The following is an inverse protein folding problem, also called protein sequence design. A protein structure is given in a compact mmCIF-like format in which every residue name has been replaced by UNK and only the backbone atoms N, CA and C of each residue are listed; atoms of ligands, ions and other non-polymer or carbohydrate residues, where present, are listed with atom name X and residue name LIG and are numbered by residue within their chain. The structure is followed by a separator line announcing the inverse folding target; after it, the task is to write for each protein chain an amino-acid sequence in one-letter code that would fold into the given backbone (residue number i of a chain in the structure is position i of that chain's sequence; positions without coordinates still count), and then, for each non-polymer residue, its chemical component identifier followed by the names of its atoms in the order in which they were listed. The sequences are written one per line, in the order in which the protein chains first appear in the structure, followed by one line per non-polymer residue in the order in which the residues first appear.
data_IF_056132137034
#
_entry.id   IF_056132137034
#
_cell.length_a   1.000
_cell.length_b   1.000
_cell.length_c   1.000
_cell.angle_alpha   90.00
_cell.angle_beta   90.00
_cell.angle_gamma   90.00
#
_symmetry.space_group_name_H-M   'P 1'
#
loop_
_entity.id
_entity.type
_entity.pdbx_description
1 polymer ?
#
# COMPACT_ATOMS: atom_id res chain seq x y z
N UNK A 1 6.52 -14.22 -15.20
CA UNK A 1 7.47 -13.72 -14.50
C UNK A 1 8.39 -12.55 -15.34
N UNK A 2 8.61 -11.58 -14.25
CA UNK A 2 8.89 -10.46 -15.02
C UNK A 2 10.28 -10.36 -14.87
N UNK A 3 11.68 -9.67 -15.47
CA UNK A 3 13.00 -9.59 -15.38
C UNK A 3 13.33 -9.03 -13.84
N UNK A 4 14.76 -9.49 -13.55
CA UNK A 4 14.69 -9.53 -11.99
C UNK A 4 15.72 -8.13 -12.20
N UNK A 5 16.46 -8.31 -13.65
CA UNK A 5 17.18 -7.09 -13.59
C UNK A 5 16.84 -5.62 -13.83
N UNK A 6 15.88 -5.52 -14.51
CA UNK A 6 14.44 -4.48 -14.97
C UNK A 6 14.56 -4.20 -13.43
N UNK A 7 13.98 -5.04 -12.90
CA UNK A 7 12.99 -4.36 -11.67
C UNK A 7 14.12 -4.17 -10.54
N UNK A 8 15.67 -4.53 -10.43
CA UNK A 8 16.32 -4.35 -9.37
C UNK A 8 17.04 -2.82 -10.35
N UNK A 9 17.00 -2.24 -11.15
CA UNK A 9 17.35 -1.01 -12.12
C UNK A 9 15.91 -0.12 -11.20
N UNK A 10 14.98 -0.39 -11.81
CA UNK A 10 13.74 0.39 -11.83
C UNK A 10 13.68 0.77 -9.95
N UNK A 11 13.87 -0.20 -8.94
CA UNK A 11 13.42 -0.15 -7.95
C UNK A 11 15.11 0.87 -6.91
N UNK A 12 15.50 0.78 -7.63
CA UNK A 12 17.19 1.58 -7.09
C UNK A 12 17.02 2.74 -7.11
N UNK A 13 16.19 3.28 -8.38
CA UNK A 13 16.41 4.74 -8.85
C UNK A 13 14.90 4.97 -8.01
N UNK A 14 13.80 4.23 -8.18
CA UNK A 14 12.39 4.60 -6.92
C UNK A 14 12.96 4.77 -5.48
N UNK A 15 13.96 4.13 -4.87
CA UNK A 15 14.51 4.27 -3.82
C UNK A 15 15.16 5.46 -3.80
N UNK A 16 15.85 5.74 -4.48
CA UNK A 16 16.85 6.97 -4.33
C UNK A 16 16.07 8.07 -4.30
N UNK A 17 14.92 7.86 -5.15
CA UNK A 17 14.23 9.35 -5.45
C UNK A 17 13.24 9.21 -3.79
N UNK A 18 12.39 8.40 -3.64
CA UNK A 18 11.99 8.64 -2.11
C UNK A 18 12.97 9.17 -0.98
N UNK A 19 14.29 8.08 -0.95
CA UNK A 19 15.35 8.87 -0.05
C UNK A 19 15.84 10.53 -0.19
N UNK A 20 15.95 10.71 -1.86
CA UNK A 20 16.23 12.33 -1.84
C UNK A 20 15.08 13.27 -1.24
N UNK A 21 13.58 12.70 -1.62
CA UNK A 21 12.61 13.58 -1.59
C UNK A 21 12.25 13.72 0.49
N UNK A 22 12.44 12.42 0.77
CA UNK A 22 11.64 12.31 2.06
C UNK A 22 13.21 12.25 3.05
N UNK A 23 14.02 12.07 3.07
CA UNK A 23 15.40 12.05 4.00
C UNK A 23 15.83 11.03 4.83
N UNK A 24 14.99 10.03 4.83
CA UNK A 24 14.51 9.55 6.03
C UNK A 24 15.91 7.88 5.68
N UNK A 25 16.29 7.95 5.01
CA UNK A 25 17.42 6.60 4.45
C UNK A 25 18.46 7.49 3.29
N UNK A 26 19.43 6.76 3.68
CA UNK A 26 20.29 7.17 2.17
C UNK A 26 20.26 7.10 0.96
N UNK A 27 20.30 8.15 0.09
CA UNK A 27 19.78 7.70 -1.60
C UNK A 27 20.76 6.56 -2.12
N UNK A 28 21.70 6.29 -1.60
CA UNK A 28 22.93 5.43 -2.50
C UNK A 28 23.11 3.91 -1.87
N UNK A 29 22.75 3.87 -0.13
CA UNK A 29 23.12 2.37 0.63
C UNK A 29 22.18 1.90 1.19
N UNK A 30 21.49 3.13 1.23
CA UNK A 30 19.53 2.72 2.04
C UNK A 30 19.93 2.60 3.31
N UNK A 31 21.02 3.22 3.58
CA UNK A 31 21.45 2.87 5.52
C UNK A 31 20.11 4.47 6.05
N UNK A 32 19.73 3.95 7.25
CA UNK A 32 18.80 4.70 8.05
C UNK A 32 20.20 5.80 9.12
N UNK A 33 20.92 5.46 9.10
CA UNK A 33 21.88 5.98 9.99
C UNK A 33 22.37 7.23 9.38
N UNK A 34 21.96 8.17 9.81
CA UNK A 34 22.26 9.62 9.58
C UNK A 34 22.15 10.34 10.74
N UNK A 35 22.82 11.74 9.98
CA UNK A 35 23.46 12.77 10.97
C UNK A 35 23.06 14.27 10.35
N UNK A 36 22.92 15.59 10.88
CA UNK A 36 22.85 16.70 9.95
C UNK A 36 24.44 16.95 9.97
N UNK A 37 24.10 17.99 8.78
CA UNK A 37 25.14 18.19 8.02
C UNK A 37 25.53 19.77 7.35
N UNK A 38 25.30 20.26 8.58
CA UNK A 38 24.90 21.70 8.20
C UNK A 38 23.77 21.97 7.43
N UNK A 39 24.11 22.75 6.25
CA UNK A 39 22.81 23.55 5.87
C UNK A 39 23.30 24.36 4.49
N UNK A 40 22.51 24.22 3.26
CA UNK A 40 22.40 24.86 2.14
C UNK A 40 22.68 26.23 2.41
N UNK A 41 23.05 26.82 0.82
CA UNK A 41 23.22 27.96 0.70
C UNK A 41 21.51 28.99 1.23
N UNK A 42 20.60 27.87 0.62
CA UNK A 42 19.32 28.51 0.76
C UNK A 42 18.69 28.32 2.67
N UNK A 43 19.86 28.22 3.33
CA UNK A 43 19.07 27.13 4.56
C UNK A 43 18.18 26.16 4.97
N UNK A 44 18.79 25.53 4.04
CA UNK A 44 17.89 23.80 3.93
C UNK A 44 18.68 22.71 4.55
N UNK A 45 18.40 21.78 5.99
CA UNK A 45 19.20 21.29 6.72
C UNK A 45 19.80 20.16 5.45
N UNK A 46 20.79 20.02 5.19
CA UNK A 46 21.96 18.78 4.84
C UNK A 46 22.20 17.66 5.57
N UNK A 47 22.15 16.61 5.13
CA UNK A 47 21.79 15.54 5.89
C UNK A 47 23.24 14.29 5.17
N UNK A 48 23.88 13.64 6.11
CA UNK A 48 24.77 12.65 5.76
C UNK A 48 24.68 11.33 6.72
N UNK A 49 25.08 10.15 5.30
CA UNK A 49 25.18 9.38 5.60
C UNK A 49 25.98 8.46 6.57
N UNK A 50 26.01 7.82 7.77
CA UNK A 50 27.03 7.72 8.75
C UNK A 50 28.25 6.32 7.68
N UNK A 51 27.33 5.60 6.82
CA UNK A 51 27.49 4.77 6.17
C UNK A 51 29.15 4.79 5.35
N UNK A 52 27.94 4.96 4.01
CA UNK A 52 28.86 5.56 2.83
C UNK A 52 28.93 7.04 2.97
N UNK A 53 28.75 7.48 3.75
CA UNK A 53 29.07 9.25 3.72
C UNK A 53 28.74 10.23 2.79
N UNK A 54 27.87 9.93 1.78
CA UNK A 54 27.07 10.57 1.33
C UNK A 54 26.01 11.74 1.76
N UNK A 55 26.28 12.48 1.16
CA UNK A 55 25.63 14.34 1.90
C UNK A 55 24.85 14.86 0.51
N UNK A 56 23.53 14.68 1.40
CA UNK A 56 22.12 15.25 0.31
C UNK A 56 21.42 16.17 0.58
N UNK A 57 20.54 16.87 0.48
CA UNK A 57 19.32 18.00 1.26
C UNK A 57 18.34 17.28 1.13
N UNK A 58 16.95 16.68 1.56
CA UNK A 58 15.95 16.16 1.49
C UNK A 58 15.14 17.29 1.05
N UNK A 59 13.91 17.39 0.69
CA UNK A 59 13.14 18.14 0.18
C UNK A 59 12.05 18.45 1.24
N UNK A 60 11.75 17.49 1.92
CA UNK A 60 10.97 17.41 3.44
C UNK A 60 12.12 16.64 4.18
N UNK A 61 12.39 17.26 5.52
CA UNK A 61 13.32 16.80 6.25
C UNK A 61 12.40 17.07 7.42
N UNK A 62 11.76 15.04 7.88
CA UNK A 62 11.50 15.05 9.19
C UNK A 62 12.00 14.25 9.84
N UNK A 63 13.12 14.31 11.31
CA UNK A 63 14.32 13.74 11.73
C UNK A 63 13.23 12.17 12.52
N UNK A 64 12.34 12.26 12.99
CA UNK A 64 11.53 11.43 13.71
C UNK A 64 10.80 11.00 13.13
N UNK A 65 10.96 9.47 12.85
CA UNK A 65 9.42 8.67 12.16
C UNK A 65 9.14 7.37 13.53
N UNK A 66 8.14 7.43 13.98
CA UNK A 66 7.69 6.79 14.98
C UNK A 66 7.49 5.25 14.48
N UNK A 67 7.79 4.26 14.66
CA UNK A 67 7.64 2.72 13.88
C UNK A 67 6.05 1.98 14.37
N UNK A 68 5.22 1.87 13.52
CA UNK A 68 4.07 1.42 13.43
C UNK A 68 4.35 -0.14 14.43
N UNK A 69 3.03 -0.49 15.20
CA UNK A 69 3.42 -1.64 15.83
C UNK A 69 2.59 -2.78 14.40
N UNK A 70 1.61 -2.18 13.90
CA UNK A 70 0.69 -2.69 12.94
C UNK A 70 0.78 -2.19 11.41
N UNK A 71 1.22 -2.48 10.40
CA UNK A 71 0.93 -2.37 9.21
C UNK A 71 -0.11 -2.30 8.62
N UNK A 72 -1.60 -1.30 8.34
CA UNK A 72 -2.54 -1.42 7.24
C UNK A 72 -2.02 -1.44 6.01
N UNK A 73 -2.50 -2.27 4.81
CA UNK A 73 -1.70 -2.16 3.67
C UNK A 73 -3.47 -2.07 2.95
N UNK A 74 -4.04 -1.31 2.18
CA UNK A 74 -5.72 -1.56 1.38
C UNK A 74 -4.94 -1.16 -0.33
N UNK A 75 -5.50 -1.61 -1.37
CA UNK A 75 -5.48 -1.08 -2.82
C UNK A 75 -6.69 0.05 -2.73
N UNK A 76 -6.65 1.16 -3.69
CA UNK A 76 -7.94 1.73 -4.39
C UNK A 76 -7.44 1.54 -5.34
N UNK A 77 -8.06 1.82 -6.91
CA UNK A 77 -8.50 2.34 -8.04
C UNK A 77 -9.21 3.88 -7.98
N UNK A 78 -8.26 3.97 -8.61
CA UNK A 78 -8.36 6.08 -9.07
C UNK A 78 -8.58 6.28 -10.64
N UNK A 79 -9.46 7.28 -11.13
CA UNK A 79 -9.64 7.45 -12.31
C UNK A 79 -8.97 8.56 -12.26
N UNK A 80 -7.95 8.10 -13.90
CA UNK A 80 -7.36 9.41 -14.89
C UNK A 80 -7.70 9.31 -16.29
N UNK A 81 -7.14 10.73 -16.45
CA UNK A 81 -6.96 11.26 -17.96
C UNK A 81 -5.92 10.44 -18.73
N UNK A 82 -5.91 9.22 -19.27
CA UNK A 82 -5.51 8.45 -20.44
C UNK A 82 -5.65 8.36 -21.67
N UNK A 83 -5.26 7.32 -22.57
CA UNK A 83 -5.42 7.08 -24.07
C UNK A 83 -7.23 7.35 -24.69
N UNK A 84 -8.04 7.44 -23.81
CA UNK A 84 -9.22 7.17 -23.78
C UNK A 84 -9.89 7.22 -21.92
N UNK A 85 -11.20 7.42 -22.60
CA UNK A 85 -11.61 7.32 -20.71
C UNK A 85 -11.74 6.13 -19.92
N UNK A 86 -11.94 6.57 -18.59
CA UNK A 86 -12.46 4.80 -18.28
C UNK A 86 -11.09 4.23 -17.48
N UNK A 87 -9.82 4.94 -17.79
CA UNK A 87 -8.46 4.73 -17.19
C UNK A 87 -8.20 4.52 -15.98
N UNK A 88 -7.35 3.26 -15.36
CA UNK A 88 -7.81 3.68 -14.04
C UNK A 88 -6.05 2.98 -13.63
N UNK A 89 -6.12 4.25 -12.15
CA UNK A 89 -4.65 4.05 -11.61
C UNK A 89 -4.88 2.91 -10.48
N UNK A 90 -3.78 1.79 -10.32
CA UNK A 90 -3.66 0.94 -9.14
C UNK A 90 -2.97 1.88 -7.84
N UNK A 91 -3.41 2.00 -6.71
CA UNK A 91 -2.65 2.66 -5.40
C UNK A 91 -3.05 2.34 -4.54
N UNK A 92 -1.50 1.77 -3.70
CA UNK A 92 -1.58 1.61 -2.58
C UNK A 92 -0.82 2.40 -1.70
N UNK A 93 -1.57 2.05 -0.45
CA UNK A 93 -1.78 2.53 0.72
C UNK A 93 -1.25 2.06 2.17
N UNK A 94 0.04 2.42 3.08
CA UNK A 94 0.00 1.94 4.19
C UNK A 94 -0.02 2.55 5.23
N UNK A 95 -0.63 2.67 6.31
CA UNK A 95 -0.84 2.69 7.39
C UNK A 95 -0.20 2.23 9.04
N UNK A 96 -0.41 3.24 9.69
CA UNK A 96 -0.11 3.16 10.92
C UNK A 96 -1.27 2.58 11.31
N UNK A 97 -1.52 1.44 11.73
CA UNK A 97 -3.11 0.76 11.89
C UNK A 97 -3.53 1.11 13.42
N UNK A 98 -2.96 1.67 14.44
CA UNK A 98 -3.34 2.54 15.68
C UNK A 98 -3.41 3.61 15.62
N UNK A 99 -2.44 4.49 15.18
CA UNK A 99 -2.19 6.05 15.27
C UNK A 99 -2.94 6.75 13.91
N UNK A 100 -3.49 5.65 12.65
CA UNK A 100 -4.22 6.06 11.75
C UNK A 100 -3.39 6.85 10.97
N UNK A 101 -1.98 7.37 11.19
CA UNK A 101 -1.07 7.93 10.11
C UNK A 101 -0.75 7.46 8.43
N UNK A 102 -0.75 7.55 7.58
CA UNK A 102 -0.28 7.05 6.52
C UNK A 102 0.97 6.88 6.79
N UNK A 103 1.84 5.83 6.46
CA UNK A 103 2.98 5.54 6.08
C UNK A 103 3.72 5.75 4.87
N UNK A 104 2.77 5.16 4.11
CA UNK A 104 3.78 5.47 2.65
C UNK A 104 2.12 5.45 1.62
N UNK A 105 2.00 5.69 0.81
CA UNK A 105 1.37 5.65 -0.46
C UNK A 105 2.30 5.45 -1.99
N UNK A 106 1.89 4.87 -2.96
CA UNK A 106 2.03 4.36 -4.10
C UNK A 106 1.42 4.33 -5.15
N UNK A 107 1.74 4.89 -6.32
CA UNK A 107 0.52 4.41 -7.26
C UNK A 107 1.67 3.46 -8.40
N UNK A 108 0.71 2.90 -8.78
CA UNK A 108 1.56 1.85 -9.90
C UNK A 108 2.04 2.80 -11.61
N UNK A 109 1.58 4.19 -11.34
CA UNK A 109 2.45 4.91 -12.56
C UNK A 109 3.86 5.73 -11.96
N UNK A 110 5.08 5.27 -12.60
CA UNK A 110 5.91 6.02 -12.37
C UNK A 110 6.55 6.92 -13.71
N UNK A 111 7.40 7.77 -13.42
CA UNK A 111 8.34 8.59 -14.39
C UNK A 111 9.62 8.33 -14.55
N UNK A 112 9.90 7.31 -13.56
CA UNK A 112 11.10 6.31 -14.00
C UNK A 112 11.04 5.52 -15.27
N UNK A 113 11.78 5.11 -16.11
CA UNK A 113 12.50 4.34 -17.00
C UNK A 113 11.91 3.22 -16.09
N UNK A 114 11.41 2.28 -16.85
CA UNK A 114 11.66 0.85 -16.37
C UNK A 114 11.21 -0.02 -17.96
N UNK A 115 11.92 -1.40 -17.72
CA UNK A 115 11.66 -2.29 -18.95
C UNK A 115 10.39 -3.01 -19.21
N UNK A 116 10.45 -3.00 -20.16
CA UNK A 116 8.90 -3.70 -21.32
C UNK A 116 8.53 -4.78 -19.84
N UNK A 117 9.02 -5.75 -19.29
CA UNK A 117 8.89 -6.84 -18.54
C UNK A 117 7.58 -6.18 -17.29
N UNK A 118 8.06 -4.85 -16.99
CA UNK A 118 7.68 -4.20 -15.60
C UNK A 118 6.49 -3.68 -16.13
N UNK A 119 6.12 -3.79 -16.99
CA UNK A 119 4.77 -2.96 -17.68
C UNK A 119 3.40 -3.42 -17.30
N UNK A 120 2.21 -3.19 -16.97
CA UNK A 120 1.30 -3.24 -17.27
C UNK A 120 0.35 -2.91 -18.22
N UNK A 121 0.00 -4.72 -18.81
CA UNK A 121 -0.51 -4.27 -20.03
C UNK A 121 -2.11 -5.20 -20.06
N UNK A 122 -2.93 -4.47 -20.22
CA UNK A 122 -4.66 -4.76 -20.36
C UNK A 122 -4.77 -5.54 -21.25
N UNK A 123 -5.67 -7.18 -20.64
CA UNK A 123 -5.64 -8.03 -21.77
C UNK A 123 -7.17 -8.05 -22.18
N UNK A 124 -8.31 -6.99 -21.86
CA UNK A 124 -9.22 -6.40 -22.67
C UNK A 124 -10.51 -7.75 -21.32
N UNK A 125 -9.69 -8.49 -20.24
CA UNK A 125 -11.34 -8.79 -19.23
C UNK A 125 -10.41 -8.06 -18.02
N UNK A 126 -11.42 -7.37 -17.45
CA UNK A 126 -11.13 -7.02 -16.08
C UNK A 126 -11.88 -8.04 -15.24
N UNK A 127 -10.98 -8.07 -14.23
CA UNK A 127 -11.66 -8.69 -13.07
C UNK A 127 -12.95 -8.23 -12.23
N UNK A 128 -14.63 -9.29 -12.28
CA UNK A 128 -15.17 -8.24 -11.78
C UNK A 128 -15.39 -7.59 -10.46
N UNK A 129 -16.02 -6.36 -10.42
CA UNK A 129 -16.10 -5.80 -9.05
C UNK A 129 -16.93 -6.66 -8.02
N UNK A 130 -16.67 -6.73 -6.97
CA UNK A 130 -17.65 -8.02 -5.83
C UNK A 130 -18.73 -6.93 -5.09
N UNK A 131 -19.42 -5.56 -5.60
CA UNK A 131 -20.22 -4.98 -4.48
C UNK A 131 -21.03 -5.13 -4.06
N UNK A 132 -22.35 -6.46 -5.09
CA UNK A 132 -23.30 -7.02 -4.24
C UNK A 132 -23.36 -7.91 -3.66
N UNK A 133 -22.17 -8.90 -3.54
CA UNK A 133 -22.03 -9.98 -2.95
C UNK A 133 -21.60 -9.71 -1.72
N UNK A 134 -22.68 -11.13 -0.49
CA UNK A 134 -22.24 -10.79 0.75
C UNK A 134 -20.63 -11.26 0.91
N UNK A 135 -20.66 -10.79 2.18
CA UNK A 135 -18.96 -10.46 2.59
C UNK A 135 -18.48 -12.46 2.46
N UNK A 136 -18.86 -13.10 2.58
CA UNK A 136 -18.47 -14.87 1.90
C UNK A 136 -18.27 -15.53 0.99
N UNK A 137 -19.26 -14.64 0.25
CA UNK A 137 -19.44 -14.65 -1.01
C UNK A 137 -18.29 -13.89 -1.67
N UNK A 138 -17.99 -12.84 -1.33
CA UNK A 138 -16.86 -12.13 -1.55
C UNK A 138 -15.71 -12.73 -1.58
N UNK A 139 -15.44 -13.17 0.07
CA UNK A 139 -13.92 -13.90 0.48
C UNK A 139 -13.69 -14.91 -0.96
N UNK A 140 -14.75 -16.23 -1.49
CA UNK A 140 -15.34 -17.05 -2.45
C UNK A 140 -14.51 -16.78 -3.39
N UNK A 141 -15.43 -15.69 -4.08
CA UNK A 141 -15.11 -14.89 -5.39
C UNK A 141 -13.92 -14.50 -5.46
N UNK A 142 -13.36 -13.81 -4.33
CA UNK A 142 -11.52 -13.40 -4.61
C UNK A 142 -10.43 -14.64 -4.77
N UNK A 143 -10.74 -15.24 -3.79
CA UNK A 143 -10.32 -16.83 -4.20
C UNK A 143 -9.92 -17.59 -5.54
N UNK A 144 -11.53 -17.44 -6.40
CA UNK A 144 -11.89 -18.01 -7.21
C UNK A 144 -11.08 -16.99 -8.71
N UNK A 145 -10.98 -15.57 -8.24
CA UNK A 145 -10.52 -14.95 -8.80
C UNK A 145 -8.86 -14.89 -9.00
N UNK A 146 -8.22 -15.50 -7.90
CA UNK A 146 -6.86 -15.57 -7.82
C UNK A 146 -6.42 -16.81 -8.60
N UNK A 147 -7.44 -17.65 -8.79
CA UNK A 147 -6.61 -18.94 -9.22
C UNK A 147 -7.43 -19.07 -10.69
N UNK A 148 -8.25 -18.13 -11.17
CA UNK A 148 -8.10 -17.93 -12.52
C UNK A 148 -7.12 -17.24 -13.50
N UNK A 149 -6.74 -16.37 -12.68
CA UNK A 149 -5.21 -16.03 -13.10
C UNK A 149 -4.20 -17.23 -13.74
N UNK A 150 -3.30 -16.85 -14.92
CA UNK A 150 -2.32 -17.36 -15.38
C UNK A 150 -0.78 -17.08 -14.33
N UNK A 151 -0.59 -16.19 -13.73
CA UNK A 151 -0.23 -16.00 -12.01
C UNK A 151 -0.21 -15.11 -11.34
N UNK A 152 -0.62 -15.69 -10.67
CA UNK A 152 -0.88 -15.22 -9.29
C UNK A 152 -0.46 -13.20 -9.12
N UNK A 153 0.04 -12.71 -10.01
CA UNK A 153 0.80 -11.61 -9.84
C UNK A 153 0.69 -10.83 -11.36
N UNK A 154 -0.31 -11.61 -12.20
CA UNK A 154 -1.04 -10.87 -13.64
C UNK A 154 -2.63 -10.51 -12.84
N UNK A 155 -2.71 -9.76 -12.46
CA UNK A 155 -3.84 -9.27 -11.31
C UNK A 155 -4.34 -8.48 -13.17
N UNK A 156 -5.37 -7.78 -13.18
CA UNK A 156 -6.38 -7.50 -14.29
C UNK A 156 -7.65 -6.47 -13.73
N UNK A 157 -6.92 -5.18 -13.50
CA UNK A 157 -8.03 -4.09 -12.79
C UNK A 157 -8.57 -3.41 -13.71
N UNK A 158 -8.38 -3.04 -14.98
CA UNK A 158 -8.91 -2.47 -15.35
C UNK A 158 -7.68 -2.05 -16.96
N UNK A 159 -8.27 -1.03 -17.52
CA UNK A 159 -7.54 -0.23 -18.98
C UNK A 159 -6.60 0.61 -17.94
N UNK A 160 -5.61 1.25 -18.29
CA UNK A 160 -4.49 1.99 -17.41
C UNK A 160 -3.42 2.68 -18.47
N UNK A 161 -4.07 2.85 -19.97
CA UNK A 161 -3.14 3.54 -21.01
C UNK A 161 -3.07 4.66 -20.77
N UNK A 162 -1.68 5.25 -20.74
CA UNK A 162 -1.36 6.62 -21.01
C UNK A 162 -1.59 7.50 -22.67
N UNK A 163 -1.68 8.66 -22.04
CA UNK A 163 -1.72 9.42 -23.38
C UNK A 163 -0.87 9.30 -24.38
N UNK A 164 -1.03 9.41 -25.31
CA UNK A 164 0.18 9.25 -26.63
C UNK A 164 1.16 10.45 -26.11
N UNK A 165 2.46 10.15 -25.43
CA UNK A 165 3.13 11.42 -25.95
C UNK A 165 3.39 11.42 -23.83
N UNK A 166 3.06 11.01 -23.56
CA UNK A 166 2.65 10.94 -21.86
C UNK A 166 4.30 10.61 -21.41
N UNK A 167 4.00 11.18 -20.36
CA UNK A 167 5.65 10.98 -19.82
C UNK A 167 5.79 9.81 -18.80
N UNK A 168 6.34 8.84 -18.54
CA UNK A 168 6.14 7.81 -17.92
C UNK A 168 5.80 6.54 -17.87
N UNK A 169 5.79 5.57 -16.85
CA UNK A 169 4.90 4.37 -17.75
C UNK A 169 3.67 4.12 -16.46
N UNK A 170 2.68 2.90 -17.04
CA UNK A 170 2.55 1.72 -15.88
C UNK A 170 3.17 0.62 -15.58
N UNK A 171 3.52 0.42 -14.09
CA UNK A 171 3.73 -0.58 -13.66
C UNK A 171 2.67 -1.58 -13.54
N UNK A 172 2.93 -3.11 -13.54
CA UNK A 172 1.95 -3.92 -13.16
C UNK A 172 2.13 -3.71 -11.71
N UNK A 173 1.06 -4.32 -11.18
CA UNK A 173 0.47 -3.64 -9.37
C UNK A 173 1.31 -4.50 -8.84
N UNK A 174 1.66 -5.60 -9.15
CA UNK A 174 3.00 -6.10 -8.13
C UNK A 174 4.62 -5.70 -8.30
N UNK A 175 4.80 -5.36 -8.99
CA UNK A 175 6.49 -4.17 -9.28
C UNK A 175 6.32 -3.39 -8.16
N UNK A 176 5.25 -2.52 -8.03
CA UNK A 176 4.47 -1.22 -7.61
C UNK A 176 4.37 -1.99 -6.34
N UNK A 177 4.06 -3.29 -5.47
CA UNK A 177 3.67 -3.45 -4.32
C UNK A 177 5.14 -3.84 -3.64
N UNK A 178 5.87 -4.85 -4.53
CA UNK A 178 7.44 -5.00 -3.79
C UNK A 178 8.20 -3.62 -3.63
N UNK A 179 8.02 -2.32 -4.72
CA UNK A 179 8.79 -1.17 -4.53
C UNK A 179 8.12 -0.86 -3.16
N UNK A 180 7.03 -0.67 -2.79
CA UNK A 180 6.63 -0.05 -2.24
C UNK A 180 6.42 -0.79 -1.02
N UNK A 181 6.25 -2.52 -0.44
CA UNK A 181 7.02 -2.61 0.85
C UNK A 181 8.65 -2.98 1.23
N UNK A 182 9.49 -2.45 0.02
CA UNK A 182 10.73 -2.82 0.09
C UNK A 182 10.33 -1.21 0.95
N UNK A 183 10.53 0.06 0.56
CA UNK A 183 10.06 1.35 1.10
C UNK A 183 10.11 0.82 2.77
N UNK A 184 8.50 0.64 3.01
CA UNK A 184 8.65 0.30 4.07
C UNK A 184 9.41 -0.80 5.31
N UNK A 185 9.78 -1.58 4.68
CA UNK A 185 10.98 -2.32 5.18
C UNK A 185 12.32 -1.45 5.90
N UNK A 186 12.66 -0.62 5.29
CA UNK A 186 13.38 -0.27 5.11
C UNK A 186 13.77 0.95 6.66
N UNK A 187 12.06 1.58 6.23
CA UNK A 187 11.51 2.42 7.73
C UNK A 187 11.76 1.69 8.76
N UNK A 188 10.97 0.45 8.31
CA UNK A 188 9.87 0.03 9.88
C UNK A 188 10.36 -1.76 9.48
N UNK A 189 11.77 -1.93 9.51
CA UNK A 189 12.15 -3.52 9.56
C UNK A 189 11.71 -4.47 10.61
N UNK A 190 11.26 -4.47 11.57
CA UNK A 190 11.22 -5.07 13.12
C UNK A 190 9.73 -5.09 12.74
N UNK A 191 8.97 -4.14 12.52
CA UNK A 191 7.35 -4.67 12.54
C UNK A 191 7.17 -6.00 11.92
N UNK A 192 6.35 -6.68 12.89
CA UNK A 192 5.52 -8.00 12.85
C UNK A 192 4.57 -8.34 12.26
N UNK A 193 3.63 -7.32 12.37
CA UNK A 193 2.24 -7.53 12.19
C UNK A 193 1.80 -6.83 11.11
N UNK A 194 1.25 -7.57 9.77
CA UNK A 194 1.00 -7.05 8.81
C UNK A 194 -1.26 -7.35 8.30
N UNK A 195 -1.20 -6.25 8.47
CA UNK A 195 -3.24 -6.45 7.71
C UNK A 195 -3.10 -6.06 6.33
N UNK A 196 -3.75 -7.24 5.64
CA UNK A 196 -3.70 -6.60 4.40
C UNK A 196 -5.25 -6.52 3.53
N UNK A 197 -5.76 -5.90 2.81
CA UNK A 197 -6.99 -6.33 1.77
C UNK A 197 -6.52 -7.69 1.39
N UNK A 198 -7.74 -8.31 0.81
CA UNK A 198 -7.43 -9.53 0.26
C UNK A 198 -7.03 -10.04 -0.86
N UNK A 199 -6.18 -10.27 -1.30
CA UNK A 199 -5.02 -10.04 -2.83
C UNK A 199 -3.56 -10.47 -2.47
N UNK A 200 -3.61 -11.71 -3.34
CA UNK A 200 -2.69 -12.95 -3.06
C UNK A 200 -1.18 -12.29 -3.44
N UNK A 201 -0.75 -11.43 -4.17
CA UNK A 201 0.09 -10.79 -4.35
C UNK A 201 0.88 -9.79 -3.18
N UNK A 202 0.02 -9.38 -2.54
CA UNK A 202 0.52 -8.29 -1.09
C UNK A 202 1.30 -8.98 -0.76
N UNK A 203 0.08 -10.25 -0.37
CA UNK A 203 1.26 -10.99 0.55
C UNK A 203 2.72 -11.78 0.23
N UNK A 204 3.17 -12.13 -1.22
CA UNK A 204 4.12 -12.15 -1.56
C UNK A 204 5.17 -11.18 -1.32
N UNK A 205 4.53 -10.04 -1.53
CA UNK A 205 5.40 -8.84 -1.45
C UNK A 205 6.26 -8.63 0.06
N UNK A 206 5.06 -8.83 1.01
CA UNK A 206 5.35 -8.69 2.87
C UNK A 206 6.22 -10.26 3.18
N UNK A 207 5.82 -11.05 2.45
CA UNK A 207 7.35 -11.73 2.25
C UNK A 207 8.00 -11.75 2.19
N UNK A 208 8.60 -11.59 0.85
CA UNK A 208 9.76 -10.68 0.47
C UNK A 208 10.30 -10.19 0.95
N UNK A 209 9.91 -8.95 1.47
CA UNK A 209 10.25 -7.47 2.10
C UNK A 209 10.70 -7.80 3.31
N UNK A 210 10.00 -9.05 4.18
CA UNK A 210 10.21 -9.52 6.03
C UNK A 210 11.08 -10.90 5.81
N UNK A 211 11.40 -11.33 5.02
CA UNK A 211 11.58 -12.79 4.99
C UNK A 211 12.28 -13.06 5.86
N UNK A 212 13.13 -12.43 6.83
CA UNK A 212 14.10 -12.82 7.80
C UNK A 212 12.79 -13.46 8.89
N UNK A 213 11.95 -12.28 8.87
CA UNK A 213 10.74 -12.26 10.62
C UNK A 213 10.08 -13.65 10.10
N UNK A 214 10.13 -13.91 8.35
CA UNK A 214 9.01 -14.82 8.36
C UNK A 214 9.49 -16.45 8.64
N UNK A 215 10.65 -16.08 7.96
CA UNK A 215 11.46 -17.90 8.32
C UNK A 215 11.82 -17.94 9.49
N UNK A 216 11.90 -16.88 10.65
CA UNK A 216 12.05 -16.81 12.04
C UNK A 216 10.63 -17.52 12.70
N UNK A 217 9.42 -17.49 11.68
CA UNK A 217 8.05 -17.56 12.16
C UNK A 217 7.62 -16.51 13.37
N UNK A 218 8.21 -15.25 13.37
CA UNK A 218 8.14 -14.08 13.98
C UNK A 218 6.99 -12.80 13.14
N UNK A 219 6.95 -13.19 11.79
CA UNK A 219 6.13 -12.46 11.02
C UNK A 219 4.36 -12.84 11.12
N UNK A 220 3.73 -12.15 11.26
CA UNK A 220 1.68 -12.04 11.21
C UNK A 220 1.60 -11.76 9.53
N UNK A 221 0.72 -12.10 8.95
CA UNK A 221 0.39 -11.65 7.66
C UNK A 221 -1.54 -12.08 8.20
N UNK A 222 -1.98 -11.16 7.98
CA UNK A 222 -3.40 -11.16 7.98
C UNK A 222 -4.79 -10.08 6.77
N UNK A 223 -5.22 -11.39 6.32
CA UNK A 223 -6.36 -10.92 5.21
C UNK A 223 -7.42 -10.33 5.80
N UNK A 224 -8.01 -9.11 5.50
CA UNK A 224 -9.26 -8.30 6.34
C UNK A 224 -10.34 -8.35 5.27
N UNK A 225 -11.22 -8.83 5.14
CA UNK A 225 -12.72 -8.37 4.18
C UNK A 225 -13.59 -7.88 5.65
N UNK A 226 -14.32 -6.47 4.93
CA UNK A 226 -15.52 -6.12 6.00
C UNK A 226 -16.23 -5.49 5.17
N UNK A 227 -17.63 -5.94 5.67
CA UNK A 227 -19.02 -4.97 5.67
C UNK A 227 -19.39 -3.94 6.88
N UNK A 228 -18.89 -2.54 6.67
CA UNK A 228 -18.94 -1.83 7.76
C UNK A 228 -20.31 -0.79 7.26
N UNK A 229 -21.74 -1.05 7.61
CA UNK A 229 -22.48 0.11 7.70
C UNK A 229 -23.10 1.20 8.85
N UNK A 230 -22.50 1.08 9.83
CA UNK A 230 -21.76 2.08 10.54
C UNK A 230 -20.76 1.87 11.17
N UNK A 231 -20.00 2.71 10.75
CA UNK A 231 -18.70 2.88 11.51
C UNK A 231 -18.86 3.29 13.13
N UNK A 232 -19.62 3.82 13.76
CA UNK A 232 -19.80 4.28 14.99
C UNK A 232 -20.52 3.85 16.00
N UNK A 233 -20.59 2.61 15.15
CA UNK A 233 -21.09 1.23 16.35
C UNK A 233 -20.22 0.77 16.88
N UNK A 234 -20.19 0.81 18.57
CA UNK A 234 -18.67 0.35 19.69
C UNK A 234 -19.60 -0.58 20.26
N UNK A 235 -20.32 -1.39 19.68
CA UNK A 235 -20.25 -2.76 20.67
C UNK A 235 -19.55 -3.63 20.42
N UNK A 236 -18.76 -4.76 21.20
CA UNK A 236 -17.73 -5.57 20.90
C UNK A 236 -17.69 -6.44 19.69
N UNK A 237 -16.97 -6.91 19.17
CA UNK A 237 -17.21 -7.93 17.98
C UNK A 237 -17.70 -9.18 18.78
N UNK A 238 -18.43 -9.76 18.10
CA UNK A 238 -19.05 -11.36 18.04
C UNK A 238 -18.66 -11.97 17.46
N UNK A 239 -17.74 -13.09 18.00
CA UNK A 239 -17.35 -14.54 16.75
C UNK A 239 -18.91 -15.12 16.53
N UNK A 240 -18.88 -15.26 15.61
CA UNK A 240 -20.06 -16.14 14.85
C UNK A 240 -19.86 -17.61 14.29
N UNK A 241 -18.18 -17.41 13.75
CA UNK A 241 -18.30 -18.66 13.04
C UNK A 241 -16.97 -18.88 12.51
N UNK A 242 -16.04 -20.13 11.56
CA UNK A 242 -14.94 -20.40 10.98
C UNK A 242 -15.57 -21.03 9.84
N UNK A 243 -15.13 -20.69 9.05
CA UNK A 243 -15.40 -21.00 7.18
C UNK A 243 -13.96 -21.19 6.51
N UNK A 244 -14.03 -22.10 5.21
CA UNK A 244 -12.67 -22.49 4.56
C UNK A 244 -12.62 -22.24 3.10
N UNK A 245 -11.52 -21.79 3.01
CA UNK A 245 -12.32 -20.54 1.42
C UNK A 245 -10.90 -21.37 0.75
N UNK A 246 -11.05 -20.81 -1.10
CA UNK A 246 -9.95 -21.01 -1.35
C UNK A 246 -9.47 -22.69 -1.72
N UNK A 247 -8.12 -22.59 -2.83
CA UNK A 247 -7.52 -23.94 -3.09
C UNK A 247 -7.06 -24.59 -1.61
N UNK A 248 -6.23 -23.28 -0.46
CA UNK A 248 -5.60 -23.53 0.25
C UNK A 248 -6.46 -23.83 1.55
N UNK A 249 -7.74 -24.05 1.94
CA UNK A 249 -9.09 -24.07 2.54
C UNK A 249 -7.98 -23.28 3.82
N UNK A 250 -7.64 -22.05 3.74
CA UNK A 250 -7.36 -20.92 4.52
C UNK A 250 -8.94 -20.79 5.02
N UNK A 251 -8.44 -20.36 6.80
CA UNK A 251 -8.96 -20.65 7.98
C UNK A 251 -9.77 -18.70 8.01
N UNK A 252 -10.96 -18.65 7.35
CA UNK A 252 -11.49 -17.25 7.91
C UNK A 252 -12.59 -17.51 9.19
N UNK A 253 -12.35 -16.45 9.88
CA UNK A 253 -13.14 -16.40 11.23
C UNK A 253 -14.30 -15.13 10.80
N UNK A 254 -15.48 -15.47 10.90
CA UNK A 254 -16.66 -14.23 10.43
C UNK A 254 -17.20 -13.46 11.95
N UNK A 255 -17.19 -12.56 12.24
CA UNK A 255 -17.38 -11.47 13.29
C UNK A 255 -18.58 -10.69 12.71
N UNK A 256 -18.90 -10.23 14.12
CA UNK A 256 -20.02 -9.09 13.71
C UNK A 256 -20.24 -8.15 14.98
N UNK A 257 -20.77 -7.33 14.70
CA UNK A 257 -20.91 -6.11 15.60
C UNK A 257 -21.63 -5.24 14.80
N UNK A 258 -23.10 -5.70 15.72
CA UNK A 258 -24.56 -4.47 15.52
C UNK A 258 -24.64 -5.02 13.74
N UNK A 259 -24.79 -4.06 12.86
CA UNK A 259 -25.66 -4.08 11.47
C UNK A 259 -23.41 -4.23 10.22
N UNK A 260 -22.32 -4.26 11.06
CA UNK A 260 -21.22 -4.40 10.76
C UNK A 260 -20.68 -6.19 10.45
N UNK A 261 -20.13 -6.18 9.78
CA UNK A 261 -19.38 -8.02 9.70
C UNK A 261 -17.90 -7.70 9.04
N UNK A 262 -17.19 -8.55 9.41
CA UNK A 262 -15.65 -8.95 8.93
C UNK A 262 -15.15 -10.06 9.03
N UNK A 263 -14.78 -10.23 8.09
CA UNK A 263 -13.95 -11.80 7.39
C UNK A 263 -12.11 -11.51 8.22
N UNK A 264 -11.48 -12.72 8.61
CA UNK A 264 -10.31 -12.54 9.21
C UNK A 264 -9.31 -13.97 8.86
N UNK A 265 -8.62 -13.84 8.17
CA UNK A 265 -7.73 -14.64 8.08
C UNK A 265 -6.29 -14.74 8.32
N UNK A 266 -5.84 -15.28 8.90
CA UNK A 266 -4.30 -15.43 9.60
C UNK A 266 -3.59 -16.35 8.54
N UNK A 267 -2.28 -15.80 7.67
CA UNK A 267 -1.96 -16.66 6.82
C UNK A 267 -0.76 -17.46 7.04
N UNK A 268 0.12 -16.75 8.39
CA UNK A 268 0.64 -16.97 8.60
C UNK A 268 0.52 -17.58 10.09
N UNK A 269 1.48 -18.52 10.82
CA UNK A 269 1.25 -18.49 12.31
C UNK A 269 1.38 -17.20 13.38
N UNK A 270 -0.20 -17.18 13.71
CA UNK A 270 -0.97 -16.33 14.48
C UNK A 270 -1.66 -16.44 15.51
N UNK A 271 -1.82 -15.54 16.71
CA UNK A 271 -2.64 -16.24 17.98
C UNK A 271 -3.95 -15.51 17.24
N UNK A 272 -4.68 -16.54 16.97
CA UNK A 272 -5.93 -16.10 16.26
C UNK A 272 -6.83 -15.29 17.61
N UNK A 273 -6.83 -14.76 18.95
CA UNK A 273 -7.27 -14.31 19.58
C UNK A 273 -7.06 -12.63 18.95
N UNK A 274 -6.39 -12.03 18.45
CA UNK A 274 -5.89 -10.89 17.48
C UNK A 274 -6.89 -10.47 16.51
N UNK A 275 -7.80 -11.49 15.85
CA UNK A 275 -8.76 -11.25 14.59
C UNK A 275 -9.90 -10.40 15.23
N UNK A 276 -10.03 -10.64 16.72
CA UNK A 276 -11.25 -9.54 17.32
C UNK A 276 -10.90 -7.59 16.74
N UNK A 277 -9.49 -7.73 17.31
CA UNK A 277 -8.94 -6.24 16.78
C UNK A 277 -8.57 -5.78 15.83
N UNK A 278 -8.23 -6.85 15.11
CA UNK A 278 -7.93 -5.66 13.26
C UNK A 278 -8.90 -5.48 12.72
N UNK A 279 -8.99 -4.51 12.19
CA UNK A 279 -9.79 -4.13 11.18
C UNK A 279 -8.99 -2.95 9.82
N UNK A 280 -9.85 -2.60 9.02
CA UNK A 280 -9.36 -1.89 7.80
C UNK A 280 -9.94 -0.40 8.47
N UNK A 281 -9.79 0.22 9.48
CA UNK A 281 -10.58 0.73 9.90
C UNK A 281 -9.92 2.52 9.92
N UNK A 282 -8.55 2.35 9.28
CA UNK A 282 -7.37 3.88 9.45
C UNK A 282 -8.04 3.83 7.88
N UNK A 283 -7.72 3.20 6.65
CA UNK A 283 -7.99 3.22 5.68
C UNK A 283 -9.54 3.38 5.06
N UNK A 284 -10.67 2.92 5.76
CA UNK A 284 -11.47 3.21 5.47
C UNK A 284 -11.99 5.15 5.88
N UNK A 285 -11.26 5.78 7.20
CA UNK A 285 -11.07 6.87 7.79
C UNK A 285 -10.50 7.80 6.66
N UNK A 286 -9.99 7.25 6.10
CA UNK A 286 -8.64 7.96 4.71
C UNK A 286 -9.63 8.13 3.73
N UNK A 287 -9.62 6.84 3.39
CA UNK A 287 -10.84 6.90 2.04
C UNK A 287 -11.99 7.65 2.07
N UNK A 288 -13.03 8.16 2.89
CA UNK A 288 -14.01 8.32 3.24
C UNK A 288 -13.90 10.36 3.53
N UNK A 289 -12.38 10.56 3.93
CA UNK A 289 -12.31 11.53 3.85
C UNK A 289 -11.25 12.34 2.68
N UNK A 290 -10.95 11.49 2.04
CA UNK A 290 -10.24 11.58 0.43
C UNK A 290 -11.52 11.91 -0.34
N UNK A 291 -12.16 11.10 -0.29
CA UNK A 291 -13.47 11.44 -1.28
C UNK A 291 -14.03 13.22 -0.64
N UNK A 292 -14.43 13.23 0.42
CA UNK A 292 -14.63 14.64 0.49
C UNK A 292 -13.65 15.62 0.12
N UNK A 293 -12.55 15.41 -0.05
CA UNK A 293 -11.70 16.67 -0.71
C UNK A 293 -11.88 16.71 -2.23
N UNK A 294 -12.31 18.45 -2.64
CA UNK A 294 -12.56 18.39 -3.96
C UNK A 294 -11.62 18.36 -4.93
N UNK A 295 -10.65 18.31 -4.51
CA UNK A 295 -9.56 18.45 -5.51
C UNK A 295 -9.31 16.90 -5.95
N UNK A 296 -9.45 16.30 -5.38
CA UNK A 296 -9.73 14.79 -5.36
C UNK A 296 -10.96 14.31 -6.77
N UNK A 297 -11.87 14.70 -5.97
CA UNK A 297 -13.31 14.06 -6.62
C UNK A 297 -13.37 14.92 -7.90
N UNK A 298 -12.58 16.60 -8.49
CA UNK A 298 -12.24 16.52 -9.84
C UNK A 298 -11.10 16.12 -10.06
N UNK A 299 -10.02 15.08 -9.86
CA UNK A 299 -8.97 14.68 -9.95
C UNK A 299 -8.71 14.09 -11.80
N UNK A 300 -10.37 13.16 -12.19
CA UNK A 300 -10.34 11.97 -13.01
C UNK A 300 -10.48 12.64 -13.87
N UNK A 301 -10.08 13.84 -14.53
CA UNK A 301 -9.76 14.71 -16.16
C UNK A 301 -8.12 14.62 -15.98
N UNK A 302 -7.56 14.68 -15.11
CA UNK A 302 -5.44 14.76 -15.36
C UNK A 302 -4.94 13.75 -15.41
N UNK A 303 -3.95 14.00 -15.68
CA UNK A 303 -2.87 12.61 -16.41
C UNK A 303 -2.38 12.11 -14.67
N UNK A 304 -2.27 10.82 -14.92
CA UNK A 304 -1.98 9.69 -13.80
C UNK A 304 -0.74 10.57 -13.48
N UNK A 305 0.41 11.29 -13.48
CA UNK A 305 1.29 12.11 -13.15
C UNK A 305 0.70 13.13 -11.98
N UNK A 306 -0.11 13.82 -12.57
CA UNK A 306 -0.71 14.78 -11.99
C UNK A 306 -1.93 14.04 -10.73
N UNK A 307 -2.24 13.59 -11.11
CA UNK A 307 -3.11 12.38 -9.85
C UNK A 307 -2.47 12.19 -8.87
N UNK A 308 -1.35 11.14 -9.24
CA UNK A 308 -0.16 10.99 -8.35
C UNK A 308 0.12 11.74 -7.78
N UNK A 309 0.68 13.07 -7.52
CA UNK A 309 0.91 14.28 -7.27
C UNK A 309 -0.23 15.01 -6.10
N UNK A 310 -1.26 14.40 -6.29
CA UNK A 310 -2.51 15.18 -5.55
C UNK A 310 -2.73 14.09 -4.92
N UNK A 311 -2.06 13.17 -4.69
CA UNK A 311 -3.07 11.79 -3.77
C UNK A 311 -1.60 11.89 -2.68
N UNK A 312 -0.59 12.26 -3.37
CA UNK A 312 0.65 12.19 -2.20
C UNK A 312 0.77 13.39 -1.42
N UNK A 313 -0.16 14.70 -1.76
CA UNK A 313 0.15 15.68 -1.17
C UNK A 313 -1.17 15.43 -0.14
N UNK A 314 -2.61 15.28 -0.49
CA UNK A 314 -3.80 15.24 0.21
C UNK A 314 -3.44 13.94 1.27
N UNK A 315 -2.43 12.70 0.96
CA UNK A 315 -1.46 11.93 2.27
C UNK A 315 -0.92 12.61 2.79
N UNK A 316 0.14 13.78 2.96
CA UNK A 316 0.47 14.59 3.45
C UNK A 316 -0.33 15.60 4.52
N UNK A 317 -1.07 16.66 4.42
CA UNK A 317 -2.26 16.97 4.38
C UNK A 317 -3.22 16.31 5.20
N UNK A 318 -3.81 15.19 5.22
CA UNK A 318 -4.08 14.44 6.07
C UNK A 318 -3.23 13.71 7.34
N UNK A 319 -1.71 13.40 7.22
CA UNK A 319 -1.29 13.10 8.02
C UNK A 319 -0.66 14.79 8.86
N UNK A 320 -1.29 15.94 8.52
CA UNK A 320 -0.61 17.08 9.28
C UNK A 320 -1.99 17.26 9.96
N UNK A 321 -3.37 16.92 9.99
CA UNK A 321 -4.66 17.01 10.23
C UNK A 321 -4.35 16.16 11.58
N UNK A 322 -3.93 15.02 11.51
CA UNK A 322 -4.16 13.90 12.35
C UNK A 322 -3.38 14.30 13.58
N UNK A 323 -2.08 14.86 13.37
CA UNK A 323 -1.07 14.98 14.37
C UNK A 323 -1.22 16.44 15.18
N UNK A 324 -2.36 17.55 14.67
CA UNK A 324 -2.99 18.30 15.80
C UNK A 324 -4.13 17.81 16.76
N UNK A 325 -4.86 16.44 16.09
CA UNK A 325 -5.78 16.21 16.87
C UNK A 325 -5.15 15.33 18.42
N UNK A 326 -3.98 15.03 18.24
CA UNK A 326 -3.38 14.24 19.34
C UNK A 326 -2.30 15.31 20.12
N UNK A 327 -2.62 16.33 19.60
CA UNK A 327 -1.32 17.63 20.47
C UNK A 327 -2.33 18.64 20.96
N UNK A 328 -3.71 18.57 21.07
CA UNK A 328 -4.88 19.29 22.00
C UNK A 328 -5.34 18.30 22.99
#
# INVERSE_FOLDING_TARGET
MFDEQQFRDWLSVHLSTFATEKGHFCPVCYGTKTICYGHNPQGSQRIQCRNCKKVWTPKQYQKEITPPEIIETVALLVPFQGASGGQKLYVLISFDALRGNILHLSTNYTQHQAGESLHYRYRGNAEPELHESNIVQRVDMREAQFLRRSQFDEIQYGSAALKRNAKGVILRPVITAHGHFRVLNILFPTVKTHVISHECFLRGAIITAWADLFRQQQGEIWFIEEEIADDTDNMPWRFQGTTYHGWWKNQWQLWVQGKNRKMVCALTGGNNSKAEMLSLATSRHFIDWLHKQAVFTHSAPLSAGRVTQILLSLAQDYNNCARRLISD
#
